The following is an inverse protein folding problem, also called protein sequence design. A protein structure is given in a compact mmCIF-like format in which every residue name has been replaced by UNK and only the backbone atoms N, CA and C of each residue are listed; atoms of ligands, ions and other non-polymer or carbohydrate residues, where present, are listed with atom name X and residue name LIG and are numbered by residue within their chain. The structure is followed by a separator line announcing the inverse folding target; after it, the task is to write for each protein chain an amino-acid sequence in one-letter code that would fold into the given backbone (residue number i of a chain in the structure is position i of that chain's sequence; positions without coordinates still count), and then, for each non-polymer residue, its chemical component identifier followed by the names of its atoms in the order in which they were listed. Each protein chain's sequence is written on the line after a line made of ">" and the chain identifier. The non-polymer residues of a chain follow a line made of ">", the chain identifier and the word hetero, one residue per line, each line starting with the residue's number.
data_IF_050233313376
#
_entry.id   IF_050233313376
#
_cell.length_a   1.000
_cell.length_b   1.000
_cell.length_c   1.000
_cell.angle_alpha   90.00
_cell.angle_beta   90.00
_cell.angle_gamma   90.00
#
_symmetry.space_group_name_H-M   'P 1'
#
loop_
_entity.id
_entity.type
_entity.pdbx_description
1 polymer ?
#
# COMPACT_ATOMS: atom_id res chain seq x y z
N UNK A 1 -0.23 14.52 -13.75
CA UNK A 1 0.80 14.59 -14.52
C UNK A 1 0.43 15.06 -15.68
N UNK A 2 1.03 16.12 -16.25
CA UNK A 2 0.15 16.21 -17.87
C UNK A 2 1.30 15.71 -18.72
N UNK A 3 1.60 14.89 -19.75
CA UNK A 3 2.03 14.69 -20.84
C UNK A 3 1.98 15.65 -21.79
N UNK A 4 1.39 16.63 -21.89
CA UNK A 4 0.69 17.43 -22.94
C UNK A 4 0.04 16.87 -23.76
N UNK A 5 -0.78 15.71 -23.88
CA UNK A 5 -1.67 14.72 -24.06
C UNK A 5 -2.79 15.25 -23.59
N UNK A 6 -4.14 15.30 -24.37
CA UNK A 6 -5.20 14.76 -23.85
C UNK A 6 -5.58 14.26 -22.82
N UNK A 7 -6.29 14.48 -22.05
CA UNK A 7 -7.12 13.46 -20.97
C UNK A 7 -8.71 13.47 -21.24
N UNK A 8 -9.41 12.79 -21.66
CA UNK A 8 -11.09 12.75 -21.31
C UNK A 8 -11.40 12.63 -19.94
N UNK A 9 -12.48 13.77 -19.70
CA UNK A 9 -12.95 13.43 -18.41
C UNK A 9 -14.95 13.73 -18.97
N UNK A 10 -14.93 12.80 -18.12
CA UNK A 10 -16.71 12.55 -18.09
C UNK A 10 -16.82 12.39 -16.76
N UNK A 11 -17.97 14.09 -15.95
CA UNK A 11 -18.74 13.61 -15.01
C UNK A 11 -19.95 12.43 -14.81
N UNK A 12 -20.50 12.01 -14.06
CA UNK A 12 -21.67 11.23 -13.87
C UNK A 12 -22.13 11.77 -12.48
N UNK A 13 -23.79 12.57 -12.38
CA UNK A 13 -24.18 13.08 -11.42
C UNK A 13 -25.37 11.74 -11.20
N UNK A 14 -24.81 10.36 -10.15
CA UNK A 14 -26.13 9.94 -10.33
C UNK A 14 -26.05 9.17 -8.77
N UNK A 15 -27.25 8.48 -8.19
CA UNK A 15 -27.48 8.06 -7.29
C UNK A 15 -26.82 6.58 -6.98
N UNK A 16 -27.82 6.04 -8.17
CA UNK A 16 -27.20 4.53 -8.75
C UNK A 16 -26.65 3.98 -9.02
N UNK A 17 -25.92 3.09 -9.17
CA UNK A 17 -24.72 2.31 -9.51
C UNK A 17 -24.57 2.79 -10.98
N UNK A 18 -23.46 2.97 -11.06
CA UNK A 18 -22.68 2.87 -12.57
C UNK A 18 -23.29 1.79 -13.40
N UNK A 19 -23.82 1.53 -14.43
CA UNK A 19 -23.66 0.74 -15.79
C UNK A 19 -23.03 1.05 -16.52
N UNK A 20 -22.93 0.18 -17.53
CA UNK A 20 -22.00 -0.54 -19.01
C UNK A 20 -22.29 1.05 -19.69
N UNK A 21 -23.71 0.67 -19.46
CA UNK A 21 -24.47 1.80 -21.06
C UNK A 21 -23.94 3.49 -20.55
N UNK A 22 -23.70 3.86 -19.32
CA UNK A 22 -23.41 5.00 -18.84
C UNK A 22 -21.66 5.34 -19.19
N UNK A 23 -20.92 4.91 -19.52
CA UNK A 23 -19.67 4.90 -19.77
C UNK A 23 -19.47 4.01 -21.13
N UNK A 24 -19.93 3.34 -22.02
CA UNK A 24 -19.44 3.15 -22.86
C UNK A 24 -19.58 3.91 -24.47
N UNK A 25 -20.60 5.56 -24.42
CA UNK A 25 -20.10 6.14 -25.11
C UNK A 25 -18.25 7.14 -24.80
N UNK A 26 -18.15 7.30 -23.61
CA UNK A 26 -16.41 7.60 -23.25
C UNK A 26 -15.57 6.48 -22.99
N UNK A 27 -15.88 5.34 -23.42
CA UNK A 27 -14.80 4.33 -23.55
C UNK A 27 -14.44 3.90 -25.22
N UNK A 28 -15.51 4.49 -26.06
CA UNK A 28 -15.55 4.80 -27.18
C UNK A 28 -14.62 5.84 -27.45
N UNK A 29 -15.06 7.01 -26.87
CA UNK A 29 -14.30 8.55 -27.19
C UNK A 29 -12.80 8.38 -26.87
N UNK A 30 -12.47 7.68 -25.23
CA UNK A 30 -11.25 7.46 -25.59
C UNK A 30 -10.11 6.28 -26.12
N UNK A 31 -10.88 5.67 -26.82
CA UNK A 31 -9.99 5.13 -27.83
C UNK A 31 -9.52 5.62 -28.79
N UNK A 32 -9.93 7.16 -29.37
CA UNK A 32 -9.43 7.98 -30.33
C UNK A 32 -7.56 7.63 -30.18
N UNK A 33 -6.38 8.27 -31.06
CA UNK A 33 -5.68 8.19 -30.78
C UNK A 33 -4.73 9.71 -29.76
N UNK A 34 -5.47 10.53 -30.27
CA UNK A 34 -5.12 12.18 -29.35
C UNK A 34 -5.42 11.89 -27.88
N UNK A 35 -5.76 11.06 -27.09
CA UNK A 35 -6.38 10.82 -25.85
C UNK A 35 -5.39 9.75 -25.16
N UNK A 36 -4.71 10.28 -24.08
CA UNK A 36 -3.76 9.58 -23.61
C UNK A 36 -4.14 8.42 -22.82
N UNK A 37 -5.22 9.17 -21.59
CA UNK A 37 -5.87 8.72 -20.51
C UNK A 37 -7.33 9.39 -20.70
N UNK A 38 -8.28 8.99 -19.52
CA UNK A 38 -9.28 9.26 -19.59
C UNK A 38 -9.65 9.06 -17.39
N UNK A 39 -10.76 10.20 -17.46
CA UNK A 39 -10.97 10.26 -15.99
C UNK A 39 -12.58 10.05 -16.21
N UNK A 40 -13.00 9.28 -15.51
CA UNK A 40 -14.64 9.33 -14.46
C UNK A 40 -15.12 9.57 -13.57
N UNK A 41 -15.73 11.10 -13.03
CA UNK A 41 -15.69 10.99 -11.43
C UNK A 41 -17.22 10.63 -11.68
N UNK A 42 -17.98 10.66 -10.44
CA UNK A 42 -18.63 10.18 -10.19
C UNK A 42 -19.40 10.83 -8.82
N UNK A 43 -20.59 10.64 -8.52
CA UNK A 43 -21.11 11.36 -7.47
C UNK A 43 -21.59 9.95 -6.56
N UNK A 44 -21.06 8.50 -6.90
CA UNK A 44 -21.27 7.09 -6.47
C UNK A 44 -20.16 6.68 -6.20
N UNK A 45 -20.03 5.44 -5.52
CA UNK A 45 -19.02 4.69 -5.44
C UNK A 45 -19.64 3.10 -6.11
N UNK A 46 -20.91 3.53 -5.99
CA UNK A 46 -21.57 1.87 -6.68
C UNK A 46 -21.27 1.64 -8.18
N UNK A 47 -21.02 0.79 -8.39
CA UNK A 47 -20.80 0.49 -9.66
C UNK A 47 -21.12 -1.42 -10.13
N UNK A 48 -21.77 -1.31 -10.92
CA UNK A 48 -22.30 -2.52 -11.98
C UNK A 48 -21.54 -3.05 -12.40
N UNK A 49 -21.83 -4.70 -12.20
CA UNK A 49 -20.76 -5.78 -12.23
C UNK A 49 -20.64 -5.77 -14.08
N UNK A 50 -21.56 -5.31 -15.16
CA UNK A 50 -20.24 -5.26 -16.32
C UNK A 50 -19.87 -4.20 -16.04
N UNK A 51 -19.86 -2.47 -15.90
CA UNK A 51 -19.13 -1.61 -15.71
C UNK A 51 -17.76 -1.69 -15.36
N UNK A 52 -17.93 -2.57 -14.10
CA UNK A 52 -16.73 -3.11 -13.57
C UNK A 52 -15.63 -4.08 -14.60
N UNK A 53 -16.43 -4.83 -15.14
CA UNK A 53 -15.71 -5.96 -16.28
C UNK A 53 -15.05 -5.52 -17.36
N UNK A 54 -16.07 -3.99 -18.09
CA UNK A 54 -15.47 -3.30 -19.06
C UNK A 54 -13.76 -2.30 -18.92
N UNK A 55 -14.32 -2.10 -17.07
CA UNK A 55 -12.59 -1.23 -16.64
C UNK A 55 -11.85 -1.89 -16.15
N UNK A 56 -11.74 -3.83 -16.18
CA UNK A 56 -11.13 -4.22 -15.58
C UNK A 56 -9.35 -4.37 -15.71
N UNK A 57 -9.70 -3.78 -17.48
CA UNK A 57 -8.02 -4.01 -18.03
C UNK A 57 -7.50 -2.76 -18.35
N UNK A 58 -8.23 -1.78 -18.17
CA UNK A 58 -8.10 -0.65 -18.61
C UNK A 58 -7.33 0.43 -17.41
N UNK A 59 -5.91 0.29 -17.61
CA UNK A 59 -5.06 1.35 -17.05
C UNK A 59 -4.99 2.69 -17.44
N UNK A 60 -5.38 3.04 -18.70
CA UNK A 60 -5.80 4.11 -18.81
C UNK A 60 -6.73 5.01 -18.36
N UNK A 61 -7.99 4.05 -17.87
CA UNK A 61 -8.84 4.72 -17.06
C UNK A 61 -8.78 5.29 -15.78
N UNK A 62 -8.78 6.75 -14.99
CA UNK A 62 -8.93 6.49 -13.63
C UNK A 62 -10.23 7.22 -13.08
N UNK A 63 -11.02 6.59 -12.18
CA UNK A 63 -12.39 6.80 -11.46
C UNK A 63 -12.22 7.56 -10.40
N UNK A 64 -12.82 8.79 -10.16
CA UNK A 64 -12.83 9.51 -8.70
C UNK A 64 -14.41 9.39 -8.60
N UNK A 65 -14.64 8.51 -7.42
CA UNK A 65 -15.52 8.25 -6.73
C UNK A 65 -16.34 9.55 -5.87
N UNK A 66 -17.26 9.10 -5.32
CA UNK A 66 -17.94 10.34 -4.10
C UNK A 66 -17.11 10.30 -2.84
N UNK A 67 -16.71 8.99 -2.40
CA UNK A 67 -15.44 8.91 -1.51
C UNK A 67 -14.40 9.65 -1.64
N UNK A 68 -13.68 9.75 -2.59
CA UNK A 68 -12.66 10.58 -3.45
C UNK A 68 -12.96 11.82 -3.27
N UNK A 69 -14.30 12.69 -3.21
CA UNK A 69 -14.43 14.04 -3.29
C UNK A 69 -14.25 14.30 -1.91
N UNK A 70 -14.89 13.26 -1.02
CA UNK A 70 -15.02 13.71 0.64
C UNK A 70 -14.04 14.02 0.49
N UNK A 71 -13.00 13.01 0.65
CA UNK A 71 -11.40 12.44 0.96
C UNK A 71 -10.48 14.02 0.15
N UNK A 72 -11.02 14.58 -0.36
CA UNK A 72 -9.80 15.55 -1.23
C UNK A 72 -9.52 16.75 -0.03
N UNK A 73 -8.29 17.53 -0.39
CA UNK A 73 -8.04 18.36 0.37
C UNK A 73 -9.06 19.85 0.10
N UNK A 74 -10.04 19.79 -0.23
CA UNK A 74 -10.53 20.88 -1.15
C UNK A 74 -11.62 20.82 0.51
N UNK A 75 -11.53 22.13 0.97
CA UNK A 75 -12.94 22.19 1.84
C UNK A 75 -14.28 22.41 0.94
N UNK A 76 -15.10 21.81 0.97
CA UNK A 76 -15.97 21.67 0.03
C UNK A 76 -17.44 22.22 0.90
N UNK A 77 -17.79 22.35 2.17
CA UNK A 77 -18.16 23.45 3.43
C UNK A 77 -17.75 24.92 2.59
N UNK A 78 -17.31 25.62 2.17
CA UNK A 78 -16.57 26.28 1.75
C UNK A 78 -16.39 26.80 0.20
N UNK A 79 -16.95 25.89 -0.36
CA UNK A 79 -16.86 25.68 -1.70
C UNK A 79 -18.38 26.52 -2.41
N UNK A 80 -18.19 27.07 -3.40
CA UNK A 80 -19.16 28.15 -3.92
C UNK A 80 -19.14 28.24 -5.53
N UNK A 81 -19.97 27.72 -5.93
CA UNK A 81 -20.55 27.72 -7.13
C UNK A 81 -20.54 29.17 -8.33
N UNK A 82 -20.63 30.01 -7.57
CA UNK A 82 -20.68 31.39 -7.61
C UNK A 82 -18.94 31.80 -8.21
N UNK A 83 -17.86 31.40 -7.55
CA UNK A 83 -16.68 31.41 -7.41
C UNK A 83 -15.79 29.49 -7.53
N UNK A 84 -15.97 29.25 -8.44
CA UNK A 84 -15.65 27.99 -8.55
C UNK A 84 -13.46 27.48 -8.49
N UNK A 85 -13.13 28.93 -8.77
CA UNK A 85 -12.02 29.44 -8.95
C UNK A 85 -11.40 29.84 -7.70
N UNK A 86 -11.97 30.03 -6.76
CA UNK A 86 -11.53 30.06 -5.15
C UNK A 86 -11.87 28.74 -4.11
N UNK A 87 -11.04 27.53 -4.67
CA UNK A 87 -11.25 27.22 -3.90
C UNK A 87 -10.56 26.72 -2.38
N UNK A 88 -11.04 26.48 -1.17
CA UNK A 88 -10.20 26.50 -0.28
C UNK A 88 -9.89 25.19 0.29
N UNK A 89 -8.19 24.91 0.40
CA UNK A 89 -7.32 23.73 0.86
C UNK A 89 -7.48 24.06 2.23
N UNK A 90 -7.89 22.55 2.84
CA UNK A 90 -7.86 22.32 4.39
C UNK A 90 -6.65 22.29 4.70
N UNK A 91 -6.01 22.68 5.67
CA UNK A 91 -4.80 22.81 6.59
C UNK A 91 -4.03 22.40 6.31
N UNK A 92 -2.57 21.74 6.42
CA UNK A 92 -1.80 20.50 5.85
C UNK A 92 -1.80 20.12 7.31
N UNK A 93 -1.88 18.91 7.81
CA UNK A 93 -1.63 18.09 8.52
C UNK A 93 -0.08 17.99 9.28
N UNK A 94 -0.11 18.43 10.39
CA UNK A 94 1.55 18.56 11.33
C UNK A 94 1.71 17.46 11.58
N UNK A 95 3.14 16.65 11.95
CA UNK A 95 2.93 16.29 12.88
C UNK A 95 2.52 15.91 14.51
N UNK A 96 2.10 15.14 15.20
CA UNK A 96 1.95 15.31 17.02
C UNK A 96 3.62 15.19 17.29
N UNK A 97 3.90 15.26 18.46
CA UNK A 97 4.88 15.38 19.51
C UNK A 97 5.70 13.26 19.11
N UNK A 98 4.61 12.54 19.05
CA UNK A 98 5.25 11.54 19.03
C UNK A 98 5.97 11.24 17.87
N UNK A 99 5.21 11.70 16.75
CA UNK A 99 5.89 11.65 15.44
C UNK A 99 6.82 12.25 15.44
N UNK A 100 7.00 13.24 15.48
CA UNK A 100 8.47 14.51 15.33
C UNK A 100 9.59 13.57 16.14
N UNK A 101 9.14 12.85 17.49
CA UNK A 101 9.99 11.83 18.16
C UNK A 101 10.76 10.71 17.36
N UNK A 102 9.60 9.97 16.30
CA UNK A 102 9.79 9.13 15.52
C UNK A 102 10.91 9.60 14.36
N UNK A 103 10.57 10.68 13.61
CA UNK A 103 11.06 11.18 12.60
C UNK A 103 12.62 11.32 12.65
N UNK A 104 12.70 12.84 14.51
CA UNK A 104 13.90 13.21 14.33
C UNK A 104 15.20 11.63 14.68
N UNK A 105 14.11 10.57 15.48
CA UNK A 105 15.42 9.17 15.74
C UNK A 105 15.29 8.52 14.93
N UNK A 106 14.67 8.66 13.53
CA UNK A 106 14.86 8.19 12.48
C UNK A 106 16.10 8.64 11.31
N UNK A 107 15.92 9.97 11.53
CA UNK A 107 17.06 10.74 11.41
C UNK A 107 18.26 10.31 11.63
N UNK A 108 18.46 10.39 12.74
CA UNK A 108 19.46 10.53 13.51
C UNK A 108 19.94 8.92 13.10
N UNK A 109 19.14 7.92 13.34
CA UNK A 109 19.49 6.61 13.04
C UNK A 109 20.23 6.38 11.97
N UNK A 110 19.54 6.71 10.54
CA UNK A 110 19.61 6.58 9.07
C UNK A 110 20.84 7.00 8.51
N UNK A 111 21.62 8.40 9.48
CA UNK A 111 22.94 9.04 9.16
C UNK A 111 23.73 7.27 9.09
N UNK A 112 23.90 6.25 9.93
CA UNK A 112 24.99 5.44 9.82
C UNK A 112 24.56 3.84 9.53
N UNK A 113 23.43 3.79 9.83
CA UNK A 113 22.72 2.69 9.71
C UNK A 113 21.63 3.16 8.06
N UNK A 114 21.86 1.45 7.12
CA UNK A 114 21.22 1.38 6.05
C UNK A 114 19.80 0.59 5.92
N UNK A 115 19.65 0.03 7.28
CA UNK A 115 18.35 -0.97 7.45
C UNK A 115 17.74 -0.57 9.15
N UNK A 116 16.50 -0.11 9.24
CA UNK A 116 16.17 -0.02 10.20
C UNK A 116 14.24 -0.10 10.50
N UNK A 117 13.70 -0.07 12.13
CA UNK A 117 12.60 -0.91 12.05
C UNK A 117 11.70 0.74 13.09
N UNK A 118 10.85 1.20 12.29
CA UNK A 118 9.38 1.48 13.23
C UNK A 118 8.50 0.59 13.50
N UNK A 119 8.47 1.33 14.93
CA UNK A 119 7.37 0.23 15.77
C UNK A 119 6.19 1.16 16.08
N UNK A 120 4.70 1.20 15.15
CA UNK A 120 4.30 2.31 15.85
C UNK A 120 2.51 1.21 15.80
N UNK A 121 2.04 1.51 17.05
CA UNK A 121 0.57 1.09 17.24
C UNK A 121 -0.32 1.49 15.77
N UNK A 122 -1.53 0.33 15.66
CA UNK A 122 -2.51 1.38 14.45
C UNK A 122 -3.60 2.60 14.63
N UNK A 123 -3.61 3.25 14.13
CA UNK A 123 -4.38 4.45 14.06
C UNK A 123 -2.86 5.66 14.64
N UNK A 124 -2.03 5.65 15.02
CA UNK A 124 -0.71 6.46 15.40
C UNK A 124 -0.26 6.94 13.84
N UNK A 125 -0.51 6.95 13.09
CA UNK A 125 -0.12 7.58 11.69
C UNK A 125 1.19 7.29 10.88
N UNK A 126 1.37 5.53 11.17
CA UNK A 126 2.72 5.46 10.56
C UNK A 126 2.88 5.47 8.65
N UNK A 127 1.76 5.57 8.18
CA UNK A 127 1.92 5.87 6.73
C UNK A 127 2.50 7.58 6.79
N UNK A 128 1.82 8.75 7.22
CA UNK A 128 2.27 10.14 7.51
C UNK A 128 3.59 10.29 8.44
N UNK A 129 3.66 9.46 9.33
CA UNK A 129 5.11 9.44 9.95
C UNK A 129 6.52 9.11 8.98
N UNK A 130 6.15 8.21 8.11
CA UNK A 130 7.36 8.14 6.63
C UNK A 130 7.15 8.57 5.69
N UNK A 131 6.20 9.33 5.31
CA UNK A 131 6.34 10.70 4.46
C UNK A 131 7.51 11.24 5.15
N UNK A 132 7.15 12.01 6.56
CA UNK A 132 7.78 12.99 6.92
C UNK A 132 9.21 12.87 7.01
N UNK A 133 9.29 11.34 7.38
CA UNK A 133 10.79 10.52 7.38
C UNK A 133 11.33 10.95 5.89
N UNK A 134 10.41 10.59 4.57
CA UNK A 134 11.05 10.59 3.68
C UNK A 134 11.54 12.44 3.20
N UNK A 135 10.65 12.83 3.12
CA UNK A 135 10.60 14.60 3.61
C UNK A 135 12.46 14.90 3.80
N UNK A 136 12.24 14.44 5.61
CA UNK A 136 13.32 15.06 5.66
C UNK A 136 14.83 14.34 5.29
N UNK A 137 14.89 13.20 4.59
CA UNK A 137 15.90 12.27 4.29
C UNK A 137 15.83 13.36 2.54
N UNK A 138 14.59 13.43 2.16
CA UNK A 138 15.08 14.34 0.78
C UNK A 138 15.88 15.56 0.74
N UNK A 139 15.30 16.54 2.20
CA UNK A 139 16.15 17.90 2.17
C UNK A 139 17.41 17.96 2.73
N UNK A 140 18.13 16.51 3.29
CA UNK A 140 19.15 16.33 3.75
C UNK A 140 20.31 15.76 2.83
N UNK A 141 19.57 15.55 1.34
CA UNK A 141 20.47 15.13 0.33
C UNK A 141 20.81 16.65 -0.47
N UNK A 142 21.76 16.95 -1.71
CA UNK A 142 22.24 17.52 -2.42
C UNK A 142 21.30 16.81 -3.81
N UNK A 143 20.50 15.98 -3.73
CA UNK A 143 19.72 15.68 -4.94
C UNK A 143 18.71 16.27 -5.32
N UNK A 144 18.59 16.48 -6.70
CA UNK A 144 17.49 17.50 -7.40
C UNK A 144 15.96 16.32 -6.77
N UNK A 145 16.17 15.25 -7.19
CA UNK A 145 15.20 14.54 -6.95
C UNK A 145 15.45 13.05 -5.74
N UNK A 146 14.86 12.54 -5.15
CA UNK A 146 14.67 11.85 -4.27
C UNK A 146 13.74 10.40 -4.56
N UNK A 147 14.47 9.55 -4.64
CA UNK A 147 13.58 8.16 -4.80
C UNK A 147 13.11 7.36 -4.01
N UNK A 148 12.11 6.89 -4.38
CA UNK A 148 11.48 6.23 -3.03
C UNK A 148 10.43 4.97 -3.64
N UNK A 149 10.83 3.98 -2.86
CA UNK A 149 9.69 2.39 -3.37
C UNK A 149 9.17 2.46 -2.18
N UNK A 150 7.52 2.44 -1.79
CA UNK A 150 6.72 2.19 -0.97
C UNK A 150 6.00 0.95 -1.27
N UNK A 151 6.43 0.21 -0.61
CA UNK A 151 5.62 -1.17 -0.45
C UNK A 151 4.94 -1.30 0.51
N UNK A 152 3.39 -2.00 -0.07
CA UNK A 152 2.42 -2.39 0.96
C UNK A 152 1.66 -3.49 0.25
N UNK A 153 1.00 -4.76 1.48
CA UNK A 153 0.40 -6.01 0.93
C UNK A 153 -0.54 -5.98 0.56
N UNK A 154 -1.28 -4.91 0.30
CA UNK A 154 -2.83 -5.04 -0.89
C UNK A 154 -2.79 -3.69 -1.81
N UNK A 155 -3.60 -4.14 -2.51
CA UNK A 155 -3.42 -2.93 -3.64
C UNK A 155 -4.50 -1.59 -2.91
N UNK A 156 -5.84 -2.12 -1.91
CA UNK A 156 -6.18 -1.14 -0.91
C UNK A 156 -5.40 -0.21 -0.45
N UNK A 157 -4.24 -1.09 0.27
CA UNK A 157 -3.56 -0.20 1.24
C UNK A 157 -2.84 0.81 -0.04
N UNK A 158 -2.18 0.38 -0.69
CA UNK A 158 -1.44 1.26 -1.90
C UNK A 158 -2.26 2.71 -2.29
N UNK A 159 -3.27 1.75 -3.19
CA UNK A 159 -4.54 3.31 -2.74
C UNK A 159 -4.49 4.45 -1.70
N UNK A 160 -5.23 3.75 -0.54
CA UNK A 160 -4.99 4.62 0.39
C UNK A 160 -3.48 5.57 0.56
N UNK A 161 -2.39 4.96 0.78
CA UNK A 161 -0.89 5.36 1.12
C UNK A 161 -0.56 6.31 0.04
N UNK A 162 -1.07 5.85 -1.23
CA UNK A 162 -0.51 7.07 -1.94
C UNK A 162 -1.53 7.83 -1.92
N UNK A 163 -2.58 8.27 -2.09
CA UNK A 163 -3.76 9.47 -1.75
C UNK A 163 -3.06 9.97 -0.71
N UNK A 164 -2.72 9.13 0.61
CA UNK A 164 -2.21 10.05 1.96
C UNK A 164 -1.09 10.95 1.54
N UNK A 165 -0.19 9.96 0.65
CA UNK A 165 1.07 10.57 0.36
C UNK A 165 1.08 11.90 -0.30
N UNK A 166 -0.15 12.00 -1.68
CA UNK A 166 -0.31 13.02 -2.08
C UNK A 166 -0.78 14.31 -1.82
N UNK A 167 -1.66 13.66 -0.95
CA UNK A 167 -2.43 14.87 0.08
C UNK A 167 -1.86 15.69 1.00
N UNK A 168 -0.96 14.42 1.78
CA UNK A 168 -0.49 15.40 3.00
C UNK A 168 1.19 15.86 3.00
N UNK A 169 1.85 15.55 1.77
CA UNK A 169 3.42 16.13 1.26
C UNK A 169 3.45 18.09 0.67
N UNK A 170 4.58 18.34 1.82
CA UNK A 170 4.83 19.55 1.31
C UNK A 170 5.57 19.91 0.16
N UNK A 171 6.22 18.50 -0.25
CA UNK A 171 7.12 18.77 -1.40
C UNK A 171 6.83 18.61 -2.51
N UNK A 172 7.06 18.68 -3.94
CA UNK A 172 6.76 18.45 -5.22
C UNK A 172 6.83 16.72 -5.13
N UNK A 173 5.91 16.11 -5.30
CA UNK A 173 5.91 14.65 -5.78
C UNK A 173 5.67 14.40 -7.05
N UNK A 174 6.32 13.44 -7.62
CA UNK A 174 5.51 12.61 -8.91
C UNK A 174 5.76 11.11 -8.39
N UNK A 175 3.92 10.55 -8.52
CA UNK A 175 3.61 9.13 -8.02
C UNK A 175 3.34 8.17 -9.03
N UNK A 176 3.72 7.28 -8.99
CA UNK A 176 3.81 5.75 -9.91
C UNK A 176 3.37 4.48 -9.14
N UNK A 177 2.34 3.84 -9.72
CA UNK A 177 1.50 2.93 -8.86
C UNK A 177 2.19 1.45 -9.71
N UNK A 178 2.35 0.33 -8.77
CA UNK A 178 2.50 -0.54 -9.79
C UNK A 178 1.76 -1.46 -9.30
N UNK A 179 1.60 -2.55 -9.70
CA UNK A 179 0.57 -3.57 -9.52
C UNK A 179 1.02 -5.11 -10.16
N UNK A 180 0.38 -6.43 -9.34
CA UNK A 180 0.51 -7.08 -10.36
C UNK A 180 -0.70 -7.68 -10.98
N UNK A 181 -0.62 -8.06 -12.28
CA UNK A 181 -2.06 -8.78 -12.91
C UNK A 181 -2.54 -10.08 -11.97
N UNK A 182 -3.56 -10.06 -11.57
CA UNK A 182 -3.99 -11.24 -10.92
C UNK A 182 -4.20 -12.46 -12.01
N UNK A 183 -4.40 -12.57 -13.22
CA UNK A 183 -4.71 -13.21 -13.94
C UNK A 183 -3.57 -14.38 -14.13
N UNK A 184 -2.37 -13.91 -14.20
CA UNK A 184 -0.98 -14.49 -14.05
C UNK A 184 -0.80 -15.61 -12.70
N UNK A 185 -1.39 -14.74 -11.53
CA UNK A 185 -1.25 -15.90 -10.03
C UNK A 185 -2.29 -16.89 -10.07
N UNK A 186 -3.22 -17.39 -10.65
CA UNK A 186 -4.31 -17.82 -10.42
C UNK A 186 -3.60 -19.36 -10.00
N UNK A 187 -2.28 -19.98 -10.14
CA UNK A 187 -2.19 -21.09 -9.56
C UNK A 187 -1.49 -21.06 -7.73
N UNK A 188 -2.43 -20.92 -7.08
CA UNK A 188 -2.20 -21.34 -5.81
C UNK A 188 -1.76 -20.40 -4.81
N UNK A 189 -2.83 -19.22 -4.44
CA UNK A 189 -2.68 -18.62 -3.17
C UNK A 189 -4.15 -18.39 -2.70
N UNK A 190 -3.89 -18.90 -1.58
CA UNK A 190 -4.76 -19.18 -0.68
C UNK A 190 -5.77 -17.96 -0.10
N UNK A 191 -7.21 -17.43 -1.01
CA UNK A 191 -7.65 -16.28 -0.62
C UNK A 191 -7.15 -15.89 0.98
N UNK A 192 -6.46 -14.31 1.18
CA UNK A 192 -6.76 -13.86 2.41
C UNK A 192 -8.18 -13.04 2.17
N UNK A 193 -8.53 -13.10 3.43
CA UNK A 193 -10.06 -12.74 3.84
C UNK A 193 -10.66 -11.35 3.68
N UNK A 194 -10.46 -10.89 2.30
CA UNK A 194 -11.47 -9.43 2.14
C UNK A 194 -11.74 -9.68 1.49
N UNK A 195 -13.49 -9.89 0.97
CA UNK A 195 -13.84 -10.01 -0.63
C UNK A 195 -14.16 -8.90 -1.05
N UNK A 196 -13.45 -7.63 -1.14
CA UNK A 196 -13.39 -6.66 -1.76
C UNK A 196 -12.28 -6.68 -2.57
N UNK A 197 -12.95 -7.02 -4.21
CA UNK A 197 -11.95 -6.87 -5.08
C UNK A 197 -11.74 -5.44 -5.83
N UNK A 198 -10.68 -4.66 -4.95
CA UNK A 198 -10.15 -3.62 -5.64
C UNK A 198 -9.12 -4.01 -6.76
N UNK A 199 -9.35 -3.11 -7.88
CA UNK A 199 -9.16 -3.03 -9.46
C UNK A 199 -7.84 -1.91 -9.73
N UNK A 200 -7.16 -2.49 -10.54
CA UNK A 200 -5.88 -1.04 -10.69
C UNK A 200 -6.39 0.10 -11.35
N UNK A 201 -8.16 0.23 -11.62
CA UNK A 201 -8.92 1.31 -12.15
C UNK A 201 -9.46 2.05 -10.92
N UNK A 202 -9.36 1.25 -9.83
CA UNK A 202 -9.66 1.96 -8.23
C UNK A 202 -8.79 2.74 -8.02
N UNK A 203 -7.52 2.71 -8.27
CA UNK A 203 -6.23 3.52 -7.51
C UNK A 203 -6.03 5.00 -7.77
N UNK A 204 -7.14 5.87 -8.81
CA UNK A 204 -7.16 6.69 -8.98
C UNK A 204 -6.28 7.64 -9.54
N UNK A 205 -5.45 6.79 -9.87
CA UNK A 205 -3.81 6.96 -11.05
C UNK A 205 -3.74 5.57 -11.42
N UNK A 206 -2.42 5.80 -13.02
CA UNK A 206 -2.41 5.36 -14.30
C UNK A 206 -1.80 3.94 -12.66
N UNK A 207 -1.58 2.68 -12.78
CA UNK A 207 -1.27 1.70 -12.41
C UNK A 207 -0.58 1.02 -13.42
N UNK A 208 0.27 0.40 -13.44
CA UNK A 208 1.26 -0.62 -14.16
C UNK A 208 1.67 -1.71 -13.92
N UNK A 209 1.32 -2.73 -14.72
CA UNK A 209 1.91 -4.21 -14.21
C UNK A 209 3.44 -4.66 -15.31
N UNK A 210 3.88 -3.33 -15.88
CA UNK A 210 4.93 -3.63 -16.58
C UNK A 210 6.19 -3.13 -16.31
N UNK A 211 7.40 -3.53 -16.62
CA UNK A 211 8.44 -2.86 -15.84
C UNK A 211 8.94 -1.87 -17.67
N UNK A 212 8.85 -2.32 -18.81
CA UNK A 212 8.85 -1.41 -20.16
C UNK A 212 8.20 -0.06 -19.77
N UNK A 213 7.13 -0.32 -19.07
CA UNK A 213 5.36 0.62 -18.88
C UNK A 213 6.23 1.78 -17.70
N UNK A 214 6.83 1.25 -16.81
CA UNK A 214 7.47 1.75 -15.72
C UNK A 214 8.64 2.80 -16.15
N UNK A 215 9.45 2.28 -17.23
CA UNK A 215 10.55 3.12 -17.84
C UNK A 215 10.06 4.15 -18.66
N UNK A 216 8.96 3.98 -19.51
CA UNK A 216 8.40 4.51 -20.52
C UNK A 216 7.98 5.92 -19.66
N UNK A 217 7.33 5.80 -18.98
CA UNK A 217 6.56 6.63 -17.57
C UNK A 217 7.67 7.48 -16.78
N UNK A 218 8.50 6.56 -16.42
CA UNK A 218 9.79 7.23 -15.85
C UNK A 218 10.41 8.41 -16.88
N UNK A 219 11.00 7.96 -18.37
CA UNK A 219 11.81 8.93 -19.21
C UNK A 219 10.41 10.02 -19.59
N UNK A 220 9.52 9.91 -19.80
CA UNK A 220 8.27 11.09 -19.76
C UNK A 220 8.28 11.93 -18.76
N UNK A 221 8.66 11.65 -16.99
CA UNK A 221 8.57 12.23 -16.03
C UNK A 221 9.91 13.21 -16.03
N UNK A 222 11.12 12.76 -16.45
CA UNK A 222 12.19 13.17 -16.65
C UNK A 222 12.51 14.09 -17.61
N UNK A 223 11.40 14.50 -18.57
CA UNK A 223 11.50 15.44 -19.75
C UNK A 223 10.48 16.50 -19.35
N UNK A 224 9.82 16.63 -18.01
CA UNK A 224 9.05 17.82 -17.22
C UNK A 224 10.33 18.39 -15.99
N UNK A 225 9.81 19.51 -15.53
CA UNK A 225 10.87 19.91 -14.63
C UNK A 225 10.27 18.62 -13.38
N UNK A 226 11.95 18.41 -12.45
CA UNK A 226 12.17 17.10 -11.66
C UNK A 226 10.93 17.95 -10.56
N UNK A 227 10.49 17.14 -9.81
CA UNK A 227 9.47 16.57 -8.71
C UNK A 227 10.43 16.73 -7.32
N UNK A 228 10.67 16.99 -6.36
CA UNK A 228 11.95 16.57 -4.76
C UNK A 228 11.62 15.00 -4.60
N UNK A 229 10.26 14.43 -4.78
CA UNK A 229 10.21 13.74 -4.60
C UNK A 229 9.74 12.40 -5.65
N UNK A 230 10.12 11.70 -6.28
CA UNK A 230 9.61 10.07 -7.25
C UNK A 230 9.36 9.23 -6.25
N UNK A 231 8.14 8.78 -6.49
CA UNK A 231 8.07 8.05 -5.42
C UNK A 231 6.82 6.41 -6.34
N UNK A 232 7.52 5.47 -6.40
CA UNK A 232 6.50 4.45 -6.68
C UNK A 232 6.20 3.72 -5.70
N UNK A 233 4.88 3.70 -5.55
CA UNK A 233 4.11 2.51 -4.61
C UNK A 233 3.75 0.90 -5.36
N UNK A 234 3.77 0.25 -4.92
CA UNK A 234 3.83 -1.03 -5.14
C UNK A 234 3.32 -1.85 -4.32
N UNK A 235 2.81 -2.91 -4.53
CA UNK A 235 2.45 -4.39 -3.96
C UNK A 235 3.68 -4.89 -4.03
N UNK A 236 3.94 -5.95 -2.61
CA UNK A 236 4.93 -7.04 -2.22
C UNK A 236 4.78 -7.70 -3.52
N UNK A 237 3.76 -8.42 -4.04
CA UNK A 237 3.70 -9.03 -5.18
C UNK A 237 4.20 -8.24 -6.67
N UNK A 238 4.40 -7.41 -6.59
CA UNK A 238 5.19 -6.75 -7.92
C UNK A 238 6.23 -5.92 -7.77
N UNK A 239 7.02 -6.29 -6.51
CA UNK A 239 8.58 -6.12 -6.01
C UNK A 239 9.46 -6.53 -7.62
N UNK A 240 9.21 -7.73 -8.12
CA UNK A 240 9.85 -8.59 -9.13
C UNK A 240 10.19 -7.47 -10.41
N UNK A 241 8.66 -7.03 -10.74
CA UNK A 241 8.28 -6.00 -12.15
C UNK A 241 9.20 -4.42 -11.78
N UNK A 242 9.56 -4.34 -10.62
CA UNK A 242 10.45 -3.01 -10.20
C UNK A 242 11.54 -3.04 -10.16
N UNK A 243 12.25 -5.07 -9.75
CA UNK A 243 13.68 -4.71 -10.07
C UNK A 243 13.55 -5.28 -11.29
N UNK A 244 12.60 -5.66 -12.08
CA UNK A 244 13.10 -5.59 -14.07
C UNK A 244 13.25 -4.51 -14.30
N UNK A 245 12.28 -3.68 -13.65
CA UNK A 245 12.47 -1.92 -13.80
C UNK A 245 14.06 -1.13 -13.95
N UNK A 246 14.58 -1.33 -13.10
CA UNK A 246 15.87 -1.33 -12.79
C UNK A 246 16.70 -1.85 -13.32
N UNK A 247 16.64 -2.84 -14.24
CA UNK A 247 18.04 -3.71 -14.51
C UNK A 247 16.85 -2.92 -16.47
N UNK A 248 16.34 -2.35 -16.41
CA UNK A 248 16.27 -1.83 -17.44
C UNK A 248 16.33 0.00 -17.79
N UNK A 249 17.21 0.36 -16.40
CA UNK A 249 17.66 1.67 -16.46
C UNK A 249 16.98 2.27 -15.32
N UNK A 250 15.95 2.45 -14.58
CA UNK A 250 15.25 2.57 -13.30
C UNK A 250 16.16 3.07 -12.32
N UNK A 251 16.56 4.07 -11.91
CA UNK A 251 16.97 4.25 -10.60
C UNK A 251 16.81 3.66 -9.78
N UNK A 252 18.17 3.62 -8.87
CA UNK A 252 18.22 3.26 -7.40
C UNK A 252 17.38 3.68 -6.68
N UNK A 253 16.52 3.46 -5.62
CA UNK A 253 16.17 3.91 -4.34
C UNK A 253 16.99 4.45 -3.60
N UNK A 254 16.91 5.79 -3.41
CA UNK A 254 17.04 6.19 -1.97
C UNK A 254 16.89 5.83 -0.43
N UNK A 255 15.18 5.62 -0.54
CA UNK A 255 14.80 5.10 0.33
C UNK A 255 13.52 3.44 0.39
N UNK A 256 14.10 2.71 0.63
CA UNK A 256 12.49 1.84 0.60
C UNK A 256 12.18 1.58 1.82
N UNK A 257 10.53 1.81 1.82
CA UNK A 257 9.80 1.62 2.69
C UNK A 257 8.66 0.23 2.37
N UNK A 258 8.80 -0.48 3.38
CA UNK A 258 8.14 -1.77 3.62
C UNK A 258 6.92 -1.77 5.00
N UNK A 259 6.00 -1.65 4.43
CA UNK A 259 5.09 -1.26 5.22
C UNK A 259 4.01 -3.03 5.65
N UNK A 260 4.17 -2.87 6.70
CA UNK A 260 3.56 -4.44 7.26
C UNK A 260 4.53 -5.10 7.42
N UNK A 261 5.39 -5.03 7.61
CA UNK A 261 6.95 -5.69 7.55
C UNK A 261 7.00 -6.55 8.26
N UNK A 262 5.60 -6.96 8.96
CA UNK A 262 6.00 -8.24 9.57
C UNK A 262 5.65 -9.35 8.92
N UNK A 263 5.21 -8.99 7.59
CA UNK A 263 4.58 -10.10 6.70
C UNK A 263 5.75 -10.76 5.18
N UNK A 264 6.98 -9.65 5.70
CA UNK A 264 8.36 -10.13 4.93
C UNK A 264 8.83 -11.13 5.74
N UNK A 265 7.99 -11.41 7.00
CA UNK A 265 8.79 -12.65 8.07
C UNK A 265 8.56 -13.88 7.32
N UNK A 266 9.48 -15.09 7.07
CA UNK A 266 8.93 -16.61 7.19
C UNK A 266 9.90 -17.27 7.03
N UNK A 267 10.07 -18.53 6.94
CA UNK A 267 10.35 -19.98 6.27
C UNK A 267 11.09 -19.82 5.04
N UNK A 268 12.43 -20.17 4.62
CA UNK A 268 12.51 -20.32 3.50
C UNK A 268 13.30 -21.77 3.20
N UNK A 269 12.99 -22.54 2.28
CA UNK A 269 13.91 -23.32 2.15
C UNK A 269 14.96 -23.47 1.14
N UNK A 270 15.78 -23.54 1.12
CA UNK A 270 17.29 -24.00 0.61
C UNK A 270 17.11 -23.71 -0.69
N UNK A 271 16.00 -24.87 -1.07
CA UNK A 271 15.71 -25.12 -2.81
C UNK A 271 14.76 -24.86 -3.28
N UNK A 272 13.80 -23.46 -2.83
CA UNK A 272 12.57 -22.95 -3.04
C UNK A 272 12.83 -21.67 -3.11
N UNK A 273 12.24 -20.64 -4.33
CA UNK A 273 12.39 -19.73 -4.14
C UNK A 273 11.72 -18.53 -3.43
N UNK A 274 12.40 -17.79 -2.91
CA UNK A 274 12.18 -17.21 -1.75
C UNK A 274 10.91 -16.62 -2.11
N UNK A 275 9.47 -16.38 -0.88
CA UNK A 275 8.83 -15.84 -1.40
C UNK A 275 8.65 -14.41 -1.30
N UNK A 276 7.72 -14.25 -2.15
CA UNK A 276 8.01 -12.84 -2.82
C UNK A 276 8.24 -11.84 -1.80
N UNK A 277 7.38 -11.71 -0.60
CA UNK A 277 7.38 -10.81 0.14
C UNK A 277 8.88 -10.65 1.12
N UNK A 278 9.81 -11.73 0.76
CA UNK A 278 11.14 -11.46 1.41
C UNK A 278 12.11 -11.04 0.62
N UNK A 279 11.60 -10.63 -0.64
CA UNK A 279 12.42 -10.16 -1.72
C UNK A 279 13.14 -8.71 -1.07
N UNK A 280 12.39 -8.04 -0.72
CA UNK A 280 12.54 -6.63 0.10
C UNK A 280 13.72 -6.23 0.59
N UNK A 281 14.44 -7.99 1.01
CA UNK A 281 15.37 -7.55 1.93
C UNK A 281 17.17 -7.57 1.13
N UNK A 282 16.83 -8.12 -0.30
CA UNK A 282 17.84 -7.82 -1.21
C UNK A 282 17.84 -6.80 -1.87
N UNK A 283 19.46 -6.42 -2.03
CA UNK A 283 19.73 -5.61 -3.13
C UNK A 283 19.81 -6.03 -4.67
N UNK A 284 19.95 -7.46 -4.77
CA UNK A 284 20.09 -8.14 -6.12
C UNK A 284 18.49 -8.04 -6.67
N UNK A 285 17.39 -8.09 -6.11
CA UNK A 285 15.85 -8.17 -6.32
C UNK A 285 15.56 -6.98 -6.23
N UNK A 286 15.70 -5.99 -5.22
CA UNK A 286 15.46 -4.44 -5.53
C UNK A 286 16.58 -3.52 -4.94
N UNK A 287 17.31 -2.91 -5.74
CA UNK A 287 18.50 -1.98 -5.39
C UNK A 287 17.51 -0.83 -4.68
N UNK A 288 18.39 -0.43 -3.09
CA UNK A 288 18.14 1.05 -2.54
C UNK A 288 18.89 1.06 -1.61
N UNK A 289 19.33 2.43 -1.39
CA UNK A 289 20.60 2.68 -0.03
C UNK A 289 19.61 2.31 1.20
N UNK A 290 18.45 2.91 1.53
CA UNK A 290 18.41 2.71 2.63
C UNK A 290 16.85 2.15 3.12
N UNK A 291 16.75 1.12 4.05
CA UNK A 291 15.36 0.28 4.25
C UNK A 291 14.38 0.76 5.73
N UNK A 292 13.71 1.58 5.17
CA UNK A 292 12.51 1.37 6.75
C UNK A 292 11.55 0.20 6.70
N UNK A 293 11.40 -0.50 7.52
CA UNK A 293 10.55 -1.23 8.29
C UNK A 293 9.40 -0.75 8.85
N UNK A 294 8.31 -0.85 8.86
CA UNK A 294 7.44 -0.39 9.81
C UNK A 294 6.21 -1.04 10.03
N UNK A 295 5.73 -1.54 10.74
CA UNK A 295 4.43 -2.19 11.56
C UNK A 295 4.13 -1.63 12.89
N UNK A 296 2.95 -2.33 13.31
CA UNK A 296 2.44 -1.99 14.32
C UNK A 296 2.57 -3.53 15.64
N UNK A 297 2.87 -4.74 14.35
CA UNK A 297 3.08 -6.14 15.44
C UNK A 297 4.33 -6.39 14.84
N UNK A 298 5.66 -6.14 15.59
CA UNK A 298 6.55 -7.13 14.63
C UNK A 298 6.58 -8.44 15.00
N UNK A 299 6.65 -9.93 14.00
CA UNK A 299 6.95 -10.99 14.03
C UNK A 299 7.93 -11.62 14.55
N UNK A 300 8.34 -12.45 15.69
CA UNK A 300 9.18 -12.95 16.03
C UNK A 300 9.42 -14.61 15.77
N UNK A 301 10.04 -15.06 15.50
CA UNK A 301 10.71 -16.32 15.89
C UNK A 301 11.27 -16.81 17.34
N UNK A 302 10.83 -17.59 17.89
CA UNK A 302 11.88 -18.16 19.37
C UNK A 302 12.72 -18.70 18.88
N UNK A 303 13.68 -19.26 19.55
CA UNK A 303 14.87 -19.67 19.62
C UNK A 303 14.24 -21.38 19.22
N UNK A 304 13.83 -22.01 19.39
CA UNK A 304 13.24 -23.79 19.33
C UNK A 304 13.15 -23.65 17.53
N UNK A 305 11.65 -22.41 17.38
CA UNK A 305 11.85 -22.50 15.55
C UNK A 305 12.80 -21.87 14.72
N UNK A 306 13.92 -21.25 15.35
CA UNK A 306 15.22 -21.27 14.45
C UNK A 306 15.86 -22.03 14.41
N UNK A 307 16.01 -23.01 15.40
CA UNK A 307 16.52 -24.03 15.65
C UNK A 307 16.34 -25.42 14.72
N UNK A 308 14.97 -25.66 14.51
CA UNK A 308 14.43 -26.44 13.59
C UNK A 308 14.25 -25.98 12.35
N UNK A 309 14.43 -25.00 12.43
CA UNK A 309 14.49 -24.79 10.93
C UNK A 309 15.95 -24.68 10.68
N UNK A 310 17.22 -24.25 11.37
CA UNK A 310 18.42 -25.00 10.85
C UNK A 310 18.98 -26.16 10.92
N UNK A 311 18.44 -27.13 12.07
CA UNK A 311 18.32 -28.71 11.21
C UNK A 311 17.84 -29.29 9.85
N UNK A 312 17.00 -28.32 9.55
CA UNK A 312 16.13 -28.68 8.24
C UNK A 312 16.83 -28.25 7.08
N UNK A 313 17.83 -27.16 7.21
CA UNK A 313 18.51 -26.65 6.14
C UNK A 313 17.67 -25.31 5.02
N UNK A 314 16.73 -24.51 6.50
CA UNK A 314 16.27 -23.85 6.38
C UNK A 314 16.04 -22.18 6.35
N UNK A 315 15.99 -21.35 6.09
CA UNK A 315 16.20 -19.93 6.18
C UNK A 315 15.24 -18.99 7.29
N UNK A 316 15.13 -18.47 8.28
CA UNK A 316 14.10 -17.88 8.49
C UNK A 316 14.45 -16.37 9.15
N UNK A 317 13.81 -15.74 8.17
CA UNK A 317 13.59 -14.16 8.27
C UNK A 317 12.62 -13.92 9.26
N UNK A 318 13.32 -13.58 10.39
CA UNK A 318 12.63 -12.71 11.56
C UNK A 318 12.75 -11.28 12.13
N UNK A 319 12.12 -10.41 12.48
CA UNK A 319 12.36 -8.93 12.60
C UNK A 319 13.28 -8.53 13.83
N UNK A 320 13.35 -9.85 14.18
CA UNK A 320 14.75 -9.38 15.54
C UNK A 320 16.15 -9.78 15.03
N UNK A 321 16.08 -10.37 13.60
CA UNK A 321 17.64 -10.51 12.89
C UNK A 321 18.14 -8.62 12.23
N UNK A 322 18.91 -8.30 12.96
CA UNK A 322 19.66 -7.07 12.55
C UNK A 322 20.34 -6.87 11.81
N UNK A 323 20.48 -8.15 10.65
CA UNK A 323 21.31 -7.77 9.63
C UNK A 323 20.47 -7.96 8.46
N UNK A 324 19.44 -8.46 8.99
CA UNK A 324 17.73 -7.99 7.83
C UNK A 324 17.01 -6.95 8.03
N UNK A 325 16.65 -7.09 8.98
CA UNK A 325 15.30 -5.31 9.52
C UNK A 325 16.62 -4.22 10.18
N UNK A 326 17.81 -4.39 10.52
CA UNK A 326 18.09 -3.25 11.53
C UNK A 326 17.79 -3.20 12.56
N UNK A 327 17.96 -2.45 13.42
CA UNK A 327 17.51 -2.09 14.70
C UNK A 327 16.07 -1.44 14.87
N UNK A 328 15.27 -1.84 15.85
CA UNK A 328 14.34 -1.05 16.31
C UNK A 328 14.55 0.67 16.71
N UNK A 329 14.60 1.78 15.46
CA UNK A 329 14.86 2.76 16.45
C UNK A 329 14.21 3.67 17.16
N UNK A 330 12.37 2.90 16.66
CA UNK A 330 11.31 4.25 17.15
C UNK A 330 10.31 2.90 17.69
N UNK A 331 9.55 3.52 18.74
CA UNK A 331 8.66 2.18 19.55
C UNK A 331 7.50 2.97 20.36
N UNK A 332 6.64 3.13 19.51
CA UNK A 332 5.00 3.32 20.10
C UNK A 332 4.19 2.17 20.55
N UNK A 333 3.71 1.81 20.92
CA UNK A 333 3.25 0.39 21.54
C UNK A 333 1.98 0.84 22.42
N UNK A 334 0.73 -0.53 22.10
CA UNK A 334 -0.48 0.12 22.31
C UNK A 334 -0.76 0.93 23.43
N UNK A 335 0.10 0.24 24.73
CA UNK A 335 0.23 0.86 26.07
C UNK A 335 0.74 2.14 25.95
N UNK A 336 1.68 2.64 25.20
CA UNK A 336 2.54 3.80 25.65
C UNK A 336 1.37 4.68 24.50
N UNK A 337 0.65 3.89 23.47
CA UNK A 337 -0.18 5.27 23.03
C UNK A 337 -1.77 4.88 23.76
N UNK A 338 -1.55 4.54 24.30
CA UNK A 338 -3.33 4.89 25.22
C UNK A 338 -2.79 5.71 26.81
N UNK A 339 -1.46 5.22 27.37
CA UNK A 339 -1.17 6.24 28.77
C UNK A 339 -0.66 7.85 28.02
N UNK A 340 -0.51 8.29 26.65
CA UNK A 340 -0.23 9.16 26.30
C UNK A 340 -1.71 10.10 25.80
N UNK A 341 -2.88 9.42 25.48
CA UNK A 341 -4.09 9.45 25.28
C UNK A 341 -4.23 10.26 23.84
N UNK A 342 -3.17 8.78 23.20
CA UNK A 342 -2.79 8.64 21.53
C UNK A 342 -4.27 7.70 21.16
N UNK A 343 -4.42 7.13 21.91
CA UNK A 343 -5.48 5.83 21.52
C UNK A 343 -6.50 5.57 22.66
N UNK A 344 -7.62 5.31 22.49
CA UNK A 344 -8.80 4.85 23.57
C UNK A 344 -8.28 3.47 24.14
N UNK A 345 -8.70 3.38 25.30
CA UNK A 345 -8.44 2.21 26.15
C UNK A 345 -9.39 1.28 25.52
N UNK A 346 -9.16 -0.01 25.87
CA UNK A 346 -9.75 -1.28 25.03
C UNK A 346 -9.97 -1.86 26.45
N UNK A 347 -10.49 -2.93 26.13
CA UNK A 347 -11.48 -3.63 26.93
C UNK A 347 -11.70 -5.07 26.13
N UNK A 348 -10.19 -6.17 26.60
CA UNK A 348 -10.31 -7.50 25.56
C UNK A 348 -11.38 -8.48 26.56
N UNK A 349 -12.39 -8.89 26.06
CA UNK A 349 -13.61 -10.26 26.25
C UNK A 349 -12.43 -11.57 25.75
N UNK A 350 -12.58 -12.30 26.64
CA UNK A 350 -12.00 -13.27 25.93
C UNK A 350 -13.56 -14.73 26.27
N UNK A 351 -13.74 -14.94 24.97
CA UNK A 351 -15.17 -16.05 25.07
C UNK A 351 -14.32 -17.56 24.91
N UNK A 352 -14.35 -17.84 26.12
CA UNK A 352 -13.67 -19.56 26.02
C UNK A 352 -15.15 -20.55 26.02
N UNK A 353 -15.45 -21.22 24.14
CA UNK A 353 -16.14 -22.24 24.37
C UNK A 353 -16.25 -23.57 24.32
N UNK A 354 -16.21 -24.04 25.49
CA UNK A 354 -15.73 -25.40 26.05
C UNK A 354 -16.67 -26.53 24.67
N UNK A 355 -15.77 -27.03 23.95
CA UNK A 355 -16.31 -28.61 22.96
C UNK A 355 -17.70 -29.32 23.85
N UNK A 356 -17.12 -29.81 24.91
CA UNK A 356 -18.16 -30.55 25.73
C UNK A 356 -19.60 -29.73 25.87
N UNK A 357 -19.85 -28.45 25.66
CA UNK A 357 -20.84 -27.64 25.46
C UNK A 357 -21.69 -27.45 23.84
N UNK A 358 -20.80 -28.10 23.50
CA UNK A 358 -21.39 -28.52 21.50
C UNK A 358 -22.09 -29.58 21.60
N UNK A 359 -23.00 -30.09 21.09
CA UNK A 359 -24.02 -30.97 20.93
C UNK A 359 -23.14 -32.09 19.97
N UNK A 360 -23.37 -33.15 20.30
CA UNK A 360 -22.30 -34.21 19.05
C UNK A 360 -22.75 -33.82 17.67
N UNK A 361 -24.22 -33.60 17.50
CA UNK A 361 -24.61 -33.70 16.28
C UNK A 361 -24.35 -32.03 15.62
N UNK A 362 -24.44 -31.20 16.19
CA UNK A 362 -23.41 -29.92 15.87
C UNK A 362 -22.16 -29.74 15.10
N UNK A 363 -21.54 -30.46 16.34
CA UNK A 363 -20.17 -30.65 15.86
C UNK A 363 -20.09 -31.52 14.58
N UNK A 364 -20.43 -32.79 14.30
CA UNK A 364 -20.75 -33.73 13.13
C UNK A 364 -21.12 -32.34 12.02
N UNK A 365 -22.14 -31.83 11.84
CA UNK A 365 -22.43 -30.61 10.75
C UNK A 365 -21.40 -29.54 10.94
N UNK A 366 -20.41 -29.59 11.79
CA UNK A 366 -19.56 -28.24 11.54
C UNK A 366 -18.31 -29.36 10.94
N UNK A 367 -18.00 -30.28 11.44
CA UNK A 367 -16.73 -30.87 10.95
C UNK A 367 -16.98 -31.68 9.06
N UNK A 368 -18.01 -31.40 9.20
CA UNK A 368 -18.13 -32.11 7.58
C UNK A 368 -18.04 -30.99 6.45
N UNK A 369 -16.78 -31.65 5.69
CA UNK A 369 -16.45 -30.92 4.72
C UNK A 369 -17.07 -30.33 3.34
N UNK A 370 -18.53 -30.72 3.39
CA UNK A 370 -19.16 -30.55 2.42
C UNK A 370 -20.32 -29.34 2.58
N UNK A 371 -20.09 -28.94 4.25
CA UNK A 371 -20.94 -27.62 4.55
C UNK A 371 -19.77 -26.24 4.58
N UNK A 372 -18.32 -26.38 4.21
CA UNK A 372 -17.89 -25.60 4.43
C UNK A 372 -17.34 -25.04 5.19
N UNK A 373 -17.93 -25.53 6.70
CA UNK A 373 -17.39 -24.88 8.19
C UNK A 373 -16.86 -25.69 9.04
N UNK A 374 -15.74 -25.94 9.06
CA UNK A 374 -15.21 -26.99 10.11
C UNK A 374 -15.08 -25.68 11.47
N UNK A 375 -14.33 -27.09 12.56
CA UNK A 375 -14.51 -26.64 14.40
C UNK A 375 -13.26 -25.15 13.97
N UNK A 376 -12.02 -25.20 13.04
CA UNK A 376 -10.92 -24.49 12.88
C UNK A 376 -11.12 -23.48 12.14
N UNK A 377 -12.66 -23.13 11.72
CA UNK A 377 -13.13 -22.25 11.29
C UNK A 377 -13.67 -21.12 11.99
N UNK A 378 -14.42 -22.16 13.27
CA UNK A 378 -15.27 -21.16 14.47
C UNK A 378 -13.91 -20.38 15.11
N UNK A 379 -12.66 -20.66 15.44
CA UNK A 379 -12.24 -20.42 16.36
C UNK A 379 -11.36 -19.30 15.56
N UNK A 380 -11.74 -19.20 14.64
CA UNK A 380 -11.35 -17.57 13.47
C UNK A 380 -12.13 -16.91 13.29
N UNK A 381 -13.67 -17.04 13.59
CA UNK A 381 -14.60 -16.09 14.02
C UNK A 381 -14.86 -15.45 14.94
N UNK A 382 -14.54 -16.46 15.83
CA UNK A 382 -14.70 -15.78 17.06
C UNK A 382 -13.52 -15.08 17.52
N UNK A 383 -12.07 -15.40 17.49
CA UNK A 383 -10.77 -14.64 17.57
C UNK A 383 -11.24 -13.22 16.82
#
# INVERSE_FOLDING_TARGET
>A
TYTGKLVAVQAKFYEHAIQKSDIDSFLAELGKTYYESGIIITTTDKWGKNAEKALEDRTDVVRIGLSDLRNSLIDWTQFSFEQPEKVIIRPSKTPKFYQENAIKQAIEYFKDADRGQLIMAPGTGKTFTSLKIAEHMARATDKEQFCVLYLVPSIQLLTQTLRSWNNDTKMTISSMAVTSDRNASRGKIKQDESNITIKASDIGYPATTSAETIIKNYNELMKQPKRELLVVFSTYQSIEVVGKAQKLGFPEFDLIIADEAHRTTGVKALAEDASIFTKVHSNNEVSGKKRLYQTATPKLYGAEAKKKAESLSVVVSSMDDENLYGKVFYRLGFGDAISHDILTDYKLMVLAVDESVVQKDMQKSLSDPENGLNIDDIGRIIG
#
